data_IF_481809912157
#
_entry.id   IF_481809912157
#
_cell.length_a   1.000
_cell.length_b   1.000
_cell.length_c   1.000
_cell.angle_alpha   90.00
_cell.angle_beta   90.00
_cell.angle_gamma   90.00
#
_symmetry.space_group_name_H-M   'P 1'
#
loop_
_entity.id
_entity.type
_entity.pdbx_description
1 polymer ?
#
# COMPACT_ATOMS: atom_id res chain seq x y z
N UNK A 1 -19.55 -5.86 -4.50
CA UNK A 1 -18.91 -5.72 -4.03
C UNK A 1 -17.20 -5.37 -4.15
N UNK A 2 -17.22 -3.84 -3.88
CA UNK A 2 -15.52 -3.36 -4.36
C UNK A 2 -14.64 -3.76 -3.63
N UNK A 3 -13.82 -4.67 -4.40
CA UNK A 3 -12.69 -5.47 -4.06
C UNK A 3 -11.61 -4.38 -4.05
N UNK A 4 -11.02 -4.48 -3.03
CA UNK A 4 -9.90 -3.62 -2.21
C UNK A 4 -8.98 -3.19 -3.03
N UNK A 5 -8.29 -4.77 -3.76
CA UNK A 5 -7.67 -5.09 -4.39
C UNK A 5 -7.34 -4.02 -5.52
N UNK A 6 -8.57 -4.56 -6.39
CA UNK A 6 -9.16 -3.52 -7.67
C UNK A 6 -8.15 -2.09 -7.40
N UNK A 7 -9.55 -1.87 -6.44
CA UNK A 7 -9.16 -0.19 -5.90
C UNK A 7 -7.43 0.61 -5.55
N UNK A 8 -7.03 -0.58 -5.06
CA UNK A 8 -5.27 0.25 -4.75
C UNK A 8 -4.61 -0.08 -6.47
N UNK A 9 -5.20 -1.18 -6.94
CA UNK A 9 -4.38 -0.83 -8.88
C UNK A 9 -5.10 0.55 -9.29
N UNK A 10 -6.14 0.67 -9.05
CA UNK A 10 -6.41 1.89 -9.98
C UNK A 10 -5.80 2.83 -8.98
N UNK A 11 -5.23 3.31 -8.04
CA UNK A 11 -4.39 4.37 -7.40
C UNK A 11 -2.93 4.10 -7.54
N UNK A 12 -2.49 3.07 -7.59
CA UNK A 12 -1.24 2.88 -8.37
C UNK A 12 -1.26 3.81 -10.09
N UNK A 13 -2.27 3.25 -10.91
CA UNK A 13 -2.18 3.92 -12.03
C UNK A 13 -2.33 5.05 -12.02
N UNK A 14 -3.09 6.31 -11.15
CA UNK A 14 -3.50 7.39 -10.86
C UNK A 14 -2.00 8.28 -10.33
N UNK A 15 -0.86 7.26 -9.17
CA UNK A 15 0.51 7.90 -9.28
C UNK A 15 1.24 7.23 -9.90
N UNK A 16 1.29 6.65 -10.89
CA UNK A 16 2.31 6.48 -11.73
C UNK A 16 1.98 7.49 -12.91
N UNK A 17 0.19 7.85 -13.51
CA UNK A 17 0.46 8.72 -14.58
C UNK A 17 1.06 10.16 -13.94
N UNK A 18 0.91 10.57 -12.41
CA UNK A 18 1.39 11.84 -12.14
C UNK A 18 2.42 11.25 -11.80
N UNK A 19 3.50 10.77 -11.31
CA UNK A 19 4.65 10.92 -11.76
C UNK A 19 5.33 11.17 -13.07
N UNK A 20 4.69 10.25 -13.72
CA UNK A 20 4.97 9.91 -15.25
C UNK A 20 5.03 11.68 -16.11
N UNK A 21 3.46 11.97 -15.71
CA UNK A 21 4.01 13.71 -15.95
C UNK A 21 4.56 14.69 -15.34
N UNK A 22 4.33 14.67 -14.19
CA UNK A 22 5.17 15.55 -13.35
C UNK A 22 6.67 16.00 -12.79
N UNK A 23 7.35 14.27 -13.09
CA UNK A 23 8.30 14.20 -13.00
C UNK A 23 8.35 13.55 -11.36
N UNK A 24 9.51 13.77 -10.49
CA UNK A 24 10.07 13.24 -8.57
C UNK A 24 8.79 13.95 -7.87
N UNK A 25 8.28 13.33 -7.10
CA UNK A 25 7.20 14.39 -6.62
C UNK A 25 7.68 14.01 -5.06
N UNK A 26 7.30 14.75 -3.93
CA UNK A 26 7.83 14.35 -2.95
C UNK A 26 6.30 13.96 -2.08
N UNK A 27 6.09 12.95 -0.93
CA UNK A 27 4.82 12.50 -0.03
C UNK A 27 3.60 13.33 -0.35
N UNK A 28 3.48 14.95 0.39
CA UNK A 28 2.79 16.24 0.28
C UNK A 28 2.71 16.43 -1.15
N UNK A 29 3.12 16.44 -1.98
CA UNK A 29 3.15 16.72 -3.18
C UNK A 29 2.38 15.44 -4.13
N UNK A 30 2.46 14.48 -3.99
CA UNK A 30 1.43 13.47 -4.03
C UNK A 30 0.25 13.48 -3.70
N UNK A 31 0.00 13.44 -2.84
CA UNK A 31 -0.89 13.80 -2.01
C UNK A 31 -2.12 15.00 -2.28
N UNK A 32 -1.47 15.72 -2.28
CA UNK A 32 -2.10 16.93 -2.85
C UNK A 32 -2.35 17.31 -4.48
N UNK A 33 -1.29 16.50 -5.25
CA UNK A 33 -1.75 16.64 -6.50
C UNK A 33 -2.98 14.85 -7.12
N UNK A 34 -2.80 14.16 -6.46
CA UNK A 34 -3.52 13.06 -6.63
C UNK A 34 -5.28 12.49 -5.90
N UNK A 35 -5.41 13.82 -4.84
CA UNK A 35 -6.25 13.90 -4.01
C UNK A 35 -6.62 12.51 -3.36
N UNK A 36 -5.63 11.24 -3.43
CA UNK A 36 -5.81 10.48 -2.58
C UNK A 36 -5.88 10.65 -0.84
N UNK A 37 -5.93 9.79 -0.35
CA UNK A 37 -6.56 9.24 1.20
C UNK A 37 -4.92 8.69 1.08
N UNK A 38 -4.50 9.28 2.40
CA UNK A 38 -2.95 8.60 2.77
C UNK A 38 -2.75 7.51 2.77
N UNK A 39 -3.47 6.43 3.04
CA UNK A 39 -3.68 5.00 3.19
C UNK A 39 -3.58 4.85 1.81
N UNK A 40 -4.44 4.79 0.54
CA UNK A 40 -4.43 5.04 -0.55
C UNK A 40 -2.96 5.22 -1.26
N UNK A 41 -2.63 6.38 -1.05
CA UNK A 41 -0.86 6.60 -1.37
C UNK A 41 -0.02 5.45 -1.44
N UNK A 42 -0.13 5.62 0.13
CA UNK A 42 0.43 4.05 0.79
C UNK A 42 0.43 2.76 -0.09
N UNK A 43 -0.88 2.47 -0.06
CA UNK A 43 -1.33 1.13 -0.69
C UNK A 43 -0.40 1.22 -2.10
N UNK A 44 -0.73 2.35 -3.22
CA UNK A 44 -0.44 2.18 -4.31
C UNK A 44 0.95 2.48 -4.39
N UNK A 45 1.72 2.81 -3.64
CA UNK A 45 3.10 3.18 -3.81
C UNK A 45 3.89 1.35 -3.72
N UNK A 46 3.29 0.77 -2.52
CA UNK A 46 3.88 -0.67 -2.34
C UNK A 46 3.01 -1.34 -4.05
N UNK A 47 1.75 -1.68 -4.09
CA UNK A 47 1.62 -1.91 -5.36
C UNK A 47 2.74 -1.38 -6.53
N UNK A 48 3.04 0.03 -6.85
CA UNK A 48 4.12 0.03 -7.73
C UNK A 48 5.19 -0.52 -7.17
N UNK A 49 5.84 -0.19 -6.61
CA UNK A 49 7.11 -1.35 -6.05
C UNK A 49 7.06 -2.20 -6.42
N UNK A 50 5.83 -3.55 -5.79
CA UNK A 50 6.47 -4.94 -6.53
C UNK A 50 6.25 -4.96 -7.65
N UNK A 51 5.90 -3.88 -8.85
CA UNK A 51 5.68 -4.30 -10.28
C UNK A 51 7.49 -3.46 -10.74
N UNK A 52 7.91 -3.11 -9.62
CA UNK A 52 9.38 -2.53 -10.26
C UNK A 52 9.39 -0.81 -10.91
N UNK A 53 8.51 0.22 -10.46
CA UNK A 53 8.08 1.19 -11.46
C UNK A 53 8.12 2.06 -10.57
N UNK A 54 9.03 2.19 -9.19
CA UNK A 54 9.00 3.23 -8.79
C UNK A 54 9.63 3.13 -7.54
N UNK A 55 10.81 4.11 -7.33
CA UNK A 55 11.72 4.36 -6.28
C UNK A 55 11.49 5.34 -5.44
N UNK A 56 12.54 5.24 -4.21
CA UNK A 56 12.64 6.48 -3.32
C UNK A 56 14.17 7.50 -3.58
N UNK A 57 14.45 8.56 -3.66
CA UNK A 57 15.44 8.87 -3.84
C UNK A 57 15.50 9.97 -3.05
N UNK A 58 16.10 10.35 -1.77
CA UNK A 58 16.49 11.20 -1.05
C UNK A 58 14.55 11.66 -0.38
N UNK A 59 14.07 12.40 -0.90
CA UNK A 59 12.49 12.23 -0.19
C UNK A 59 11.89 12.60 -0.93
N UNK A 60 11.78 11.72 -2.44
CA UNK A 60 10.91 12.08 -3.55
C UNK A 60 10.76 10.55 -4.31
N UNK A 61 9.47 10.66 -4.58
CA UNK A 61 9.13 9.19 -5.11
C UNK A 61 9.25 9.75 -7.07
N UNK A 62 9.47 8.39 -7.64
CA UNK A 62 10.19 9.07 -9.27
C UNK A 62 9.81 7.71 -9.76
N UNK A 63 9.51 7.90 -11.18
CA UNK A 63 9.58 6.29 -11.90
C UNK A 63 10.80 6.00 -12.08
N UNK A 64 10.81 4.47 -12.16
CA UNK A 64 12.27 3.69 -12.00
C UNK A 64 12.25 2.25 -11.22
N UNK A 65 13.47 1.76 -11.79
CA UNK A 65 13.77 0.46 -11.25
C UNK A 65 13.37 0.78 -9.64
N UNK A 66 12.84 -0.27 -8.98
CA UNK A 66 12.55 -0.23 -7.29
C UNK A 66 13.76 -0.16 -6.01
N UNK A 67 14.52 0.59 -5.67
CA UNK A 67 15.03 0.33 -4.83
C UNK A 67 14.23 0.13 -3.18
N UNK A 68 13.16 -0.40 -3.64
CA UNK A 68 12.39 -0.28 -1.67
C UNK A 68 11.92 -1.93 -1.54
N UNK A 69 12.66 -2.61 -2.42
CA UNK A 69 12.18 -4.55 -2.18
C UNK A 69 12.55 -4.92 -0.92
N UNK A 70 13.65 -4.68 -0.22
CA UNK A 70 14.29 -5.38 0.62
C UNK A 70 13.49 -4.90 1.84
N UNK A 71 12.73 -3.20 1.85
CA UNK A 71 12.38 -2.94 3.11
C UNK A 71 10.56 -3.30 3.23
N UNK A 72 10.34 -3.13 2.09
CA UNK A 72 8.70 -3.61 1.78
C UNK A 72 8.64 -4.75 1.81
N UNK A 73 9.44 -5.63 1.64
CA UNK A 73 9.12 -7.13 1.77
C UNK A 73 9.34 -7.51 2.35
N UNK A 74 10.09 -7.25 3.41
CA UNK A 74 10.36 -7.33 5.06
C UNK A 74 9.30 -7.25 5.47
N UNK A 75 8.48 -5.99 5.60
CA UNK A 75 7.04 -5.80 6.41
C UNK A 75 6.37 -6.77 5.60
N UNK A 76 5.73 -6.67 4.51
CA UNK A 76 4.96 -7.63 3.60
C UNK A 76 5.24 -9.37 4.68
N UNK A 77 6.28 -9.47 4.60
CA UNK A 77 6.57 -10.84 5.43
C UNK A 77 6.24 -11.22 6.84
N UNK A 78 5.63 -9.53 7.37
CA UNK A 78 5.51 -9.77 8.50
C UNK A 78 4.50 -9.86 8.45
N UNK A 79 3.67 -9.00 7.90
CA UNK A 79 2.10 -8.70 7.78
C UNK A 79 1.56 -9.95 7.08
N UNK A 80 1.89 -10.95 5.72
CA UNK A 80 1.66 -12.20 5.94
C UNK A 80 1.31 -12.72 7.02
N UNK A 81 2.72 -13.03 7.78
CA UNK A 81 2.55 -14.05 8.87
C UNK A 81 1.22 -13.67 10.05
N UNK A 82 1.46 -11.99 10.34
CA UNK A 82 0.48 -11.89 10.73
C UNK A 82 -0.72 -12.42 10.59
N UNK A 83 -1.08 -12.12 9.53
CA UNK A 83 -2.48 -12.71 8.91
C UNK A 83 -2.76 -14.47 9.07
N UNK A 84 -1.84 -14.67 8.88
CA UNK A 84 -1.84 -15.92 8.77
C UNK A 84 -2.48 -16.62 10.08
N UNK A 85 -1.65 -15.76 11.13
CA UNK A 85 -1.57 -16.23 12.55
C UNK A 85 -3.30 -16.20 13.03
N UNK A 86 -3.72 -14.81 12.93
CA UNK A 86 -5.36 -14.27 13.06
C UNK A 86 -5.88 -14.81 12.44
N UNK A 87 -5.96 -14.59 11.01
CA UNK A 87 -7.10 -14.51 10.36
C UNK A 87 -7.11 -13.43 9.46
N UNK A 88 -8.86 -12.89 9.86
CA UNK A 88 -9.18 -11.55 9.36
C UNK A 88 -9.15 -10.45 10.76
N UNK A 89 -8.38 -9.36 10.01
CA UNK A 89 -7.93 -8.21 10.90
C UNK A 89 -7.71 -7.04 10.05
N UNK A 90 -7.86 -5.85 10.96
CA UNK A 90 -8.05 -4.45 10.43
C UNK A 90 -6.59 -3.60 10.71
N UNK A 91 -6.85 -2.72 9.93
CA UNK A 91 -5.58 -1.70 9.20
C UNK A 91 -5.04 -1.46 10.72
N UNK A 92 -5.24 -1.48 11.91
CA UNK A 92 -4.97 -0.76 13.30
C UNK A 92 -4.54 -1.97 14.08
N UNK A 93 -5.23 -2.91 14.17
CA UNK A 93 -4.70 -4.27 14.76
C UNK A 93 -3.15 -4.76 14.18
N UNK A 94 -3.43 -4.90 12.85
CA UNK A 94 -2.12 -5.17 12.27
C UNK A 94 -1.02 -4.52 12.41
N UNK A 95 -1.19 -3.11 12.11
CA UNK A 95 -0.03 -2.47 12.91
C UNK A 95 0.20 -3.15 13.90
N UNK A 96 -0.36 -3.02 15.24
CA UNK A 96 -0.34 -3.11 16.84
C UNK A 96 0.30 -4.87 16.88
N UNK A 97 -0.11 -6.09 15.71
CA UNK A 97 0.38 -6.92 16.16
C UNK A 97 1.63 -6.99 15.44
N UNK A 98 1.97 -6.66 14.45
CA UNK A 98 3.15 -6.72 13.42
C UNK A 98 4.34 -6.07 13.63
N UNK A 99 3.95 -4.60 14.72
CA UNK A 99 4.81 -3.65 15.23
C UNK A 99 5.28 -2.91 14.17
N UNK A 100 4.29 -3.02 13.01
CA UNK A 100 4.71 -1.93 12.00
C UNK A 100 3.86 -0.58 12.14
N UNK A 101 4.81 0.51 11.83
CA UNK A 101 3.49 1.41 11.87
C UNK A 101 2.58 1.77 10.68
N UNK A 102 1.36 2.76 11.01
CA UNK A 102 0.57 2.26 10.23
C UNK A 102 0.35 2.30 8.29
N UNK A 103 1.43 3.55 8.33
CA UNK A 103 1.77 3.95 6.87
C UNK A 103 2.71 2.29 6.47
N UNK A 104 3.84 1.84 6.64
CA UNK A 104 3.80 0.78 6.13
C UNK A 104 3.20 -0.15 5.87
N UNK A 105 2.11 -0.80 7.06
CA UNK A 105 1.56 -1.57 6.72
C UNK A 105 0.61 -1.50 5.45
N UNK A 106 0.28 -0.13 5.25
CA UNK A 106 -0.42 -0.10 3.99
C UNK A 106 0.49 -0.21 2.67
N UNK A 107 1.76 0.23 2.65
CA UNK A 107 2.58 -0.10 1.58
C UNK A 107 2.91 -1.58 1.70
N UNK A 108 3.05 -2.18 2.61
CA UNK A 108 2.93 -3.82 2.66
C UNK A 108 1.76 -4.51 2.09
N UNK A 109 0.37 -4.05 2.17
CA UNK A 109 -0.31 -4.59 1.94
C UNK A 109 -0.74 -4.58 0.65
N UNK A 110 -0.44 -3.36 -0.06
CA UNK A 110 -0.80 -2.90 -1.29
C UNK A 110 0.32 -3.87 -2.02
N UNK A 111 1.85 -4.15 -1.61
CA UNK A 111 2.52 -4.98 -2.27
C UNK A 111 2.01 -6.46 -2.62
N UNK A 112 1.75 -7.11 -1.03
CA UNK A 112 0.36 -8.11 -1.46
C UNK A 112 -0.02 -7.97 -2.23
N UNK A 113 -0.81 -7.63 -1.93
CA UNK A 113 -2.22 -6.91 -2.98
C UNK A 113 -1.83 -7.41 -4.51
N UNK A 114 -1.06 -6.81 -5.01
CA UNK A 114 0.02 -6.84 -6.10
C UNK A 114 0.02 -8.55 -6.97
N UNK A 115 0.66 -9.28 -5.53
CA UNK A 115 1.10 -10.64 -5.64
C UNK A 115 -0.37 -11.44 -5.43
N UNK A 116 -1.28 -11.18 -5.13
CA UNK A 116 -2.56 -11.30 -5.59
C UNK A 116 -2.49 -12.78 -3.94
N UNK A 117 -1.83 -12.23 -3.24
CA UNK A 117 -1.65 -12.98 -1.44
C UNK A 117 -2.52 -12.95 -0.66
N UNK A 118 -3.20 -11.91 -0.55
CA UNK A 118 -4.40 -10.78 0.46
C UNK A 118 -5.54 -11.02 -0.69
N UNK A 119 -6.63 -10.50 0.13
CA UNK A 119 -7.59 -9.43 -0.11
C UNK A 119 -8.41 -8.59 1.16
N UNK A 120 -9.12 -8.13 1.04
CA UNK A 120 -9.22 -6.85 2.04
C UNK A 120 -11.07 -6.49 1.64
N UNK A 121 -11.82 -5.79 2.31
CA UNK A 121 -13.15 -5.05 2.69
C UNK A 121 -12.84 -4.15 3.07
N UNK A 122 -13.91 -2.88 3.01
CA UNK A 122 -14.07 -2.05 4.01
C UNK A 122 -15.39 -2.15 4.85
N UNK A 123 -15.28 -1.82 6.01
CA UNK A 123 -16.34 -2.10 6.80
C UNK A 123 -17.00 -0.86 7.43
N UNK A 124 -17.90 -0.28 6.81
CA UNK A 124 -19.22 0.58 7.11
C UNK A 124 -19.96 0.34 8.55
N UNK A 125 -19.38 -0.15 9.56
CA UNK A 125 -19.67 -0.08 10.89
C UNK A 125 -19.14 1.15 11.83
N UNK A 126 -19.82 2.32 11.88
CA UNK A 126 -19.45 3.14 12.85
C UNK A 126 -17.85 3.95 12.69
N UNK A 127 -16.89 3.27 11.94
CA UNK A 127 -15.33 3.97 11.79
C UNK A 127 -14.98 3.37 10.81
N UNK A 128 -15.58 3.00 9.86
CA UNK A 128 -14.43 3.00 8.05
C UNK A 128 -13.22 2.08 8.79
N UNK A 129 -13.03 0.92 9.06
CA UNK A 129 -12.51 -0.07 9.17
C UNK A 129 -12.17 -1.27 7.91
N UNK A 130 -10.80 -1.10 7.38
CA UNK A 130 -10.34 -1.37 6.43
C UNK A 130 -9.54 -3.00 7.28
N UNK A 131 -10.52 -4.25 6.84
CA UNK A 131 -10.01 -5.73 6.96
C UNK A 131 -9.12 -6.42 5.84
N UNK A 132 -8.24 -7.20 6.09
CA UNK A 132 -7.22 -7.76 5.37
C UNK A 132 -7.13 -9.32 5.46
N UNK A 133 -7.50 -10.22 4.65
CA UNK A 133 -7.67 -11.29 5.02
C UNK A 133 -6.13 -12.32 4.04
N UNK A 134 -5.76 -13.57 4.24
CA UNK A 134 -4.81 -14.41 3.09
C UNK A 134 -6.00 -14.86 2.28
N UNK A 135 -5.50 -14.55 0.62
CA UNK A 135 -6.27 -15.44 -0.11
C UNK A 135 -6.02 -17.18 -0.36
#
# INVERSE_FOLDING_TARGET
>A
MSDIISLFGEQAGTVWKTLHDKGPLSESDLLTVTHLPTQQLYAAIGWLARENKICKVNSTYQLGETNLVHSIGKDAGKIWRTLEIWGEVDSQSLSRLSRIVEQDVFIAVGWLAREGKIDGMIRNVDEKKILFWLK
#
